data_IF_831773258485
#
_entry.id   IF_831773258485
#
_cell.length_a   1.000
_cell.length_b   1.000
_cell.length_c   1.000
_cell.angle_alpha   90.00
_cell.angle_beta   90.00
_cell.angle_gamma   90.00
#
_symmetry.space_group_name_H-M   'P 1'
#
loop_
_entity.id
_entity.type
_entity.pdbx_description
1 polymer ?
#
# COMPACT_ATOMS: atom_id res chain seq x y z
N UNK A 1 0.25 -8.35 -39.09
CA UNK A 1 1.53 -8.36 -38.60
C UNK A 1 1.81 -8.45 -37.23
N UNK A 2 1.92 -9.38 -36.15
CA UNK A 2 2.31 -9.72 -34.45
C UNK A 2 2.92 -9.12 -33.95
N UNK A 3 3.31 -8.03 -33.75
CA UNK A 3 4.27 -7.37 -32.60
C UNK A 3 3.89 -8.32 -31.42
N UNK A 4 5.05 -9.18 -31.36
CA UNK A 4 5.64 -9.48 -29.93
C UNK A 4 5.72 -8.43 -28.73
N UNK A 5 4.87 -8.42 -27.65
CA UNK A 5 5.52 -7.48 -26.50
C UNK A 5 6.65 -8.24 -25.65
N UNK A 6 7.09 -9.05 -26.10
CA UNK A 6 8.35 -9.56 -25.39
C UNK A 6 9.63 -8.77 -25.97
N UNK A 7 10.21 -8.11 -25.78
CA UNK A 7 11.70 -7.21 -25.74
C UNK A 7 12.61 -8.38 -25.55
N UNK A 8 13.37 -8.62 -26.37
CA UNK A 8 14.82 -9.49 -26.54
C UNK A 8 15.71 -8.32 -26.23
N UNK A 9 16.29 -7.76 -25.16
CA UNK A 9 17.19 -7.26 -24.86
C UNK A 9 18.24 -8.23 -23.97
N UNK A 10 19.25 -7.84 -24.66
CA UNK A 10 20.51 -8.75 -23.90
C UNK A 10 21.35 -8.18 -22.90
N UNK A 11 21.30 -8.68 -21.72
CA UNK A 11 21.54 -7.84 -20.72
C UNK A 11 23.32 -8.47 -20.38
N UNK A 12 23.91 -7.83 -19.84
CA UNK A 12 25.09 -8.46 -19.43
C UNK A 12 25.10 -9.15 -18.40
N UNK A 13 26.35 -10.21 -18.64
CA UNK A 13 25.64 -11.55 -17.73
C UNK A 13 26.26 -11.32 -16.31
N UNK A 14 25.46 -11.68 -15.25
CA UNK A 14 25.47 -11.69 -13.56
C UNK A 14 24.63 -12.74 -13.66
N UNK A 15 25.18 -13.71 -12.98
CA UNK A 15 24.29 -15.01 -13.06
C UNK A 15 23.20 -14.64 -11.88
N UNK A 16 21.88 -14.42 -12.73
CA UNK A 16 21.08 -14.22 -11.50
C UNK A 16 20.27 -15.80 -11.86
N UNK A 17 19.34 -15.94 -10.89
CA UNK A 17 18.82 -17.31 -10.46
C UNK A 17 17.24 -16.67 -10.95
N UNK A 18 17.13 -16.56 -12.29
CA UNK A 18 15.97 -16.11 -12.88
C UNK A 18 14.74 -17.28 -12.69
N UNK A 19 13.68 -16.95 -11.56
CA UNK A 19 12.91 -17.66 -11.80
C UNK A 19 12.21 -16.87 -12.83
N UNK A 20 11.81 -17.37 -13.90
CA UNK A 20 10.84 -16.46 -14.78
C UNK A 20 9.39 -16.44 -13.81
N UNK A 21 8.89 -15.45 -13.35
CA UNK A 21 7.33 -15.29 -13.07
C UNK A 21 6.75 -16.24 -14.76
N UNK A 22 6.57 -16.85 -14.54
CA UNK A 22 5.63 -17.64 -15.83
C UNK A 22 4.08 -16.93 -15.95
N UNK A 23 4.42 -15.98 -17.37
CA UNK A 23 3.01 -15.30 -17.92
C UNK A 23 2.68 -16.33 -17.95
N UNK A 24 1.25 -15.94 -17.84
CA UNK A 24 0.32 -16.89 -17.96
C UNK A 24 -0.11 -17.41 -19.91
N UNK A 25 0.49 -18.76 -19.92
CA UNK A 25 0.34 -19.16 -21.73
C UNK A 25 -1.09 -19.44 -21.87
N UNK A 26 -1.49 -18.83 -22.59
CA UNK A 26 -3.08 -19.10 -23.77
C UNK A 26 -3.94 -19.11 -22.57
N UNK A 27 -4.98 -17.90 -23.03
CA UNK A 27 -6.65 -18.80 -22.89
C UNK A 27 -6.65 -19.50 -21.12
N UNK A 28 -6.07 -18.67 -20.21
CA UNK A 28 -6.17 -19.71 -18.79
C UNK A 28 -7.41 -19.12 -18.33
N UNK A 29 -8.63 -20.11 -18.02
CA UNK A 29 -9.58 -20.18 -17.30
C UNK A 29 -9.83 -19.37 -15.75
N UNK A 30 -9.63 -17.74 -15.78
CA UNK A 30 -10.11 -17.39 -14.16
C UNK A 30 -10.70 -18.18 -13.77
N UNK A 31 -10.90 -18.63 -12.48
CA UNK A 31 -11.58 -18.84 -11.35
C UNK A 31 -12.82 -18.37 -11.04
N UNK A 32 -13.97 -18.23 -10.39
CA UNK A 32 -15.36 -17.48 -9.98
C UNK A 32 -14.95 -17.22 -8.62
N UNK A 33 -15.05 -15.89 -8.21
CA UNK A 33 -14.73 -15.50 -6.60
C UNK A 33 -15.62 -16.84 -5.80
N UNK A 34 -16.77 -17.53 -6.03
CA UNK A 34 -16.50 -18.38 -5.20
C UNK A 34 -15.88 -19.54 -5.14
N UNK A 35 -15.21 -19.95 -5.85
CA UNK A 35 -14.09 -21.36 -6.29
C UNK A 35 -12.70 -20.98 -5.78
N UNK A 36 -12.62 -19.47 -5.57
CA UNK A 36 -11.69 -19.12 -4.83
C UNK A 36 -11.55 -18.84 -3.34
N UNK A 37 -12.76 -18.80 -3.17
CA UNK A 37 -13.14 -18.41 -1.55
C UNK A 37 -13.35 -19.85 -1.55
N UNK A 38 -13.52 -20.72 -1.60
CA UNK A 38 -13.91 -21.91 -1.46
C UNK A 38 -12.72 -23.22 -1.14
N UNK A 39 -11.40 -22.80 -1.27
CA UNK A 39 -10.40 -23.29 -0.88
C UNK A 39 -10.09 -22.80 -0.02
N UNK A 40 -10.20 -21.34 0.52
CA UNK A 40 -9.99 -21.23 1.91
C UNK A 40 -10.59 -21.55 3.00
N UNK A 41 -9.90 -22.01 4.21
CA UNK A 41 -10.25 -22.78 5.06
C UNK A 41 -11.43 -22.05 5.90
N UNK A 42 -12.11 -22.32 5.99
CA UNK A 42 -13.23 -21.41 6.87
C UNK A 42 -12.73 -20.45 8.03
N UNK A 43 -12.07 -21.14 8.90
CA UNK A 43 -11.28 -20.67 9.93
C UNK A 43 -10.60 -19.58 10.16
N UNK A 44 -9.97 -19.39 8.57
CA UNK A 44 -9.70 -18.30 8.32
C UNK A 44 -10.18 -16.86 8.62
N UNK A 45 -11.31 -17.03 8.48
CA UNK A 45 -12.43 -15.98 8.88
C UNK A 45 -12.81 -15.52 9.91
N UNK A 46 -11.99 -16.38 11.28
CA UNK A 46 -12.43 -16.62 12.41
C UNK A 46 -11.69 -15.16 13.22
N UNK A 47 -12.22 -14.11 13.49
CA UNK A 47 -12.23 -12.69 14.21
C UNK A 47 -12.42 -13.02 15.74
N UNK A 48 -11.00 -12.97 16.11
CA UNK A 48 -10.95 -13.67 17.98
C UNK A 48 -10.37 -12.17 18.09
N UNK A 49 -10.95 -11.51 19.14
CA UNK A 49 -11.19 -10.11 19.63
C UNK A 49 -9.67 -9.98 20.77
N UNK A 50 -9.28 -10.95 21.46
CA UNK A 50 -8.30 -11.18 22.41
C UNK A 50 -6.95 -11.10 21.81
N UNK A 51 -7.13 -11.78 20.64
CA UNK A 51 -5.88 -11.71 19.38
C UNK A 51 -5.48 -10.52 18.81
N UNK A 52 -6.40 -10.21 18.68
CA UNK A 52 -6.13 -8.96 17.42
C UNK A 52 -6.16 -7.81 18.77
N UNK A 53 -6.68 -7.81 19.88
CA UNK A 53 -5.86 -6.95 21.20
C UNK A 53 -4.76 -7.32 21.51
N UNK A 54 -4.59 -8.33 21.43
CA UNK A 54 -2.61 -8.99 21.90
C UNK A 54 -1.69 -8.03 20.67
N UNK A 55 -2.46 -8.65 19.70
CA UNK A 55 -0.98 -7.63 18.71
C UNK A 55 -1.06 -6.37 18.43
N UNK A 56 -2.36 -5.64 18.68
CA UNK A 56 -2.43 -4.05 18.68
C UNK A 56 -1.69 -3.73 19.98
N UNK A 57 -1.82 -4.41 21.11
CA UNK A 57 -1.00 -3.92 22.47
C UNK A 57 0.36 -4.18 22.23
N UNK A 58 1.04 -5.41 21.38
CA UNK A 58 2.51 -5.75 21.22
C UNK A 58 3.17 -4.33 20.57
N UNK A 59 2.46 -4.25 19.39
CA UNK A 59 2.64 -2.96 18.15
C UNK A 59 2.59 -1.78 18.97
N UNK A 60 1.81 -1.45 19.87
CA UNK A 60 1.85 0.10 20.54
C UNK A 60 2.96 -0.04 21.22
N UNK A 61 3.11 -1.44 22.02
CA UNK A 61 4.08 -1.38 23.52
C UNK A 61 5.67 -0.70 22.92
N UNK A 62 5.84 -1.61 21.35
CA UNK A 62 6.96 -0.90 20.57
C UNK A 62 6.88 0.02 20.49
N UNK A 63 6.18 0.87 20.09
CA UNK A 63 5.97 1.88 19.33
C UNK A 63 6.48 2.78 20.84
N UNK A 64 5.30 2.80 21.70
CA UNK A 64 5.29 3.62 22.74
C UNK A 64 6.69 3.33 23.78
N UNK A 65 7.39 2.25 23.75
CA UNK A 65 8.18 1.69 24.92
C UNK A 65 9.46 2.26 24.00
N UNK A 66 10.05 2.57 22.67
CA UNK A 66 10.72 3.06 21.63
C UNK A 66 10.80 4.60 22.10
N UNK A 67 9.66 5.12 21.99
CA UNK A 67 9.91 6.26 22.22
C UNK A 67 10.29 6.46 23.56
N UNK A 68 9.79 6.06 24.63
CA UNK A 68 9.86 6.15 26.04
C UNK A 68 11.53 6.28 25.81
N UNK A 69 11.98 5.13 25.54
CA UNK A 69 13.86 5.14 25.90
C UNK A 69 14.59 6.05 24.77
N UNK A 70 13.96 6.42 23.97
CA UNK A 70 14.83 7.10 23.21
C UNK A 70 14.48 8.91 23.53
N UNK A 71 13.43 9.24 24.44
CA UNK A 71 12.95 10.50 25.53
C UNK A 71 13.95 10.55 26.55
N UNK A 72 14.32 9.09 27.57
CA UNK A 72 15.09 8.96 28.61
C UNK A 72 16.43 9.26 28.62
N UNK A 73 16.92 8.74 26.95
CA UNK A 73 18.41 8.02 26.84
C UNK A 73 18.91 8.86 25.44
N UNK A 74 18.26 9.47 24.69
CA UNK A 74 19.12 10.53 23.68
C UNK A 74 19.07 11.88 23.68
N UNK A 75 20.12 12.43 24.43
CA UNK A 75 19.71 14.02 24.67
C UNK A 75 19.66 14.66 23.07
N UNK A 76 18.72 16.22 23.17
CA UNK A 76 18.18 16.18 21.99
C UNK A 76 18.87 17.55 21.63
N UNK A 77 19.98 17.01 21.21
CA UNK A 77 21.23 17.58 20.76
C UNK A 77 21.62 17.10 19.32
N UNK A 78 22.28 18.52 18.60
CA UNK A 78 22.64 17.69 17.37
C UNK A 78 23.58 16.55 16.83
N UNK A 79 24.27 17.08 17.79
CA UNK A 79 25.54 15.51 18.05
C UNK A 79 24.52 13.89 18.27
N UNK A 80 23.50 14.03 18.69
CA UNK A 80 23.20 12.36 18.61
C UNK A 80 21.83 12.45 17.31
N UNK A 81 22.04 13.38 16.35
CA UNK A 81 21.06 13.25 15.07
C UNK A 81 21.02 11.60 14.65
N UNK A 82 22.56 11.14 14.45
CA UNK A 82 22.09 10.18 14.09
C UNK A 82 21.53 8.76 14.95
N UNK A 83 21.42 9.21 16.20
CA UNK A 83 20.65 8.50 17.04
C UNK A 83 18.71 8.93 16.90
N UNK A 84 18.60 9.63 16.82
CA UNK A 84 17.40 10.05 16.32
C UNK A 84 17.27 9.61 15.51
N UNK A 85 17.42 9.83 14.04
CA UNK A 85 17.63 8.98 13.06
C UNK A 85 17.46 7.42 13.09
N UNK A 86 18.33 7.00 13.90
CA UNK A 86 17.65 5.36 14.27
C UNK A 86 16.82 4.95 15.08
N UNK A 87 16.32 5.95 15.71
CA UNK A 87 15.11 5.92 16.59
C UNK A 87 13.59 5.73 15.74
N UNK A 88 13.81 7.06 15.07
CA UNK A 88 12.80 7.33 13.96
C UNK A 88 12.73 6.13 12.81
N UNK A 89 13.58 5.09 12.67
CA UNK A 89 13.46 4.37 11.80
C UNK A 89 12.76 3.10 12.69
N UNK A 90 13.46 2.75 13.96
CA UNK A 90 12.50 2.04 14.90
C UNK A 90 11.06 1.78 14.64
N UNK A 91 11.35 3.12 15.50
CA UNK A 91 9.74 3.51 16.38
C UNK A 91 8.57 3.67 14.99
N UNK A 92 9.07 3.90 13.95
CA UNK A 92 8.33 4.18 12.41
C UNK A 92 8.53 2.90 12.11
N UNK A 93 8.87 1.83 11.96
CA UNK A 93 8.79 0.46 11.70
C UNK A 93 7.95 -0.36 12.71
N UNK A 94 8.29 -0.07 13.86
CA UNK A 94 7.09 -0.40 14.98
C UNK A 94 5.83 0.03 14.43
N UNK A 95 5.73 1.27 14.91
CA UNK A 95 4.81 1.69 13.95
C UNK A 95 3.31 1.55 13.05
N UNK A 96 4.27 1.34 12.29
CA UNK A 96 3.86 0.62 10.77
C UNK A 96 3.05 -0.36 11.56
N UNK A 97 2.62 -1.44 12.49
CA UNK A 97 2.54 -2.63 12.69
C UNK A 97 0.51 -1.65 13.65
N UNK A 98 1.27 -0.89 14.12
CA UNK A 98 -0.12 -0.01 14.22
C UNK A 98 -1.12 0.26 13.47
N UNK A 99 -0.53 0.84 12.68
CA UNK A 99 -1.11 1.27 11.19
C UNK A 99 -1.83 0.07 10.26
N UNK A 100 -0.90 -1.21 10.33
CA UNK A 100 -1.83 -2.23 9.54
C UNK A 100 -2.75 -2.84 10.78
N UNK A 101 -3.17 -2.43 11.86
CA UNK A 101 -4.03 -2.98 12.87
C UNK A 101 -5.31 -2.03 12.44
N UNK A 102 -4.90 -1.09 11.95
CA UNK A 102 -6.11 0.21 11.85
C UNK A 102 -6.45 0.06 10.65
N UNK A 103 -5.51 -0.42 9.72
CA UNK A 103 -6.33 -1.13 8.23
C UNK A 103 -6.99 -2.32 8.53
N UNK A 104 -7.03 -3.65 9.51
CA UNK A 104 -7.41 -4.39 9.30
C UNK A 104 -8.88 -3.96 10.22
N UNK A 105 -9.21 -2.97 11.14
CA UNK A 105 -10.44 -2.34 11.24
C UNK A 105 -11.15 -1.76 10.12
N UNK A 106 -10.20 -1.18 9.61
CA UNK A 106 -11.01 -0.67 7.71
C UNK A 106 -11.52 -1.70 7.02
N UNK A 107 -11.51 -3.18 7.32
CA UNK A 107 -11.73 -4.45 6.36
C UNK A 107 -12.80 -5.11 7.31
N UNK A 108 -13.18 -4.94 8.78
CA UNK A 108 -13.87 -5.67 9.51
C UNK A 108 -13.42 -6.81 9.58
N UNK A 109 -11.84 -6.93 9.90
CA UNK A 109 -10.66 -8.51 10.10
C UNK A 109 -10.90 -8.40 11.42
N UNK A 110 -10.33 -7.05 12.33
CA UNK A 110 -10.23 -6.96 13.85
C UNK A 110 -10.93 -8.05 14.97
N UNK A 111 -12.39 -7.46 14.62
CA UNK A 111 -12.99 -7.60 15.57
C UNK A 111 -14.40 -8.25 14.70
N UNK A 112 -15.80 -8.78 15.37
CA UNK A 112 -17.01 -8.85 15.09
C UNK A 112 -18.12 -7.83 15.35
N UNK A 113 -17.80 -7.02 16.06
CA UNK A 113 -18.21 -5.71 16.39
C UNK A 113 -18.03 -4.41 15.49
N UNK A 114 -18.60 -4.23 14.72
CA UNK A 114 -18.24 -3.03 13.75
C UNK A 114 -18.07 -1.83 14.19
N UNK A 115 -18.72 -1.34 15.36
CA UNK A 115 -18.16 -0.01 16.25
C UNK A 115 -17.36 -0.14 16.58
N UNK A 116 -16.61 -1.24 17.46
CA UNK A 116 -15.15 -1.02 17.74
C UNK A 116 -14.35 -1.20 17.16
N UNK A 117 -14.40 -1.67 16.05
CA UNK A 117 -13.46 -1.51 14.91
C UNK A 117 -13.25 -0.32 14.25
N UNK A 118 -14.59 0.51 14.72
CA UNK A 118 -14.60 1.95 13.73
C UNK A 118 -13.87 2.48 15.18
N UNK A 119 -13.84 2.47 16.18
CA UNK A 119 -13.69 3.25 17.32
C UNK A 119 -11.35 3.17 16.74
N UNK A 120 -11.61 2.10 17.35
CA UNK A 120 -10.20 1.58 17.22
C UNK A 120 -9.16 2.33 16.13
N UNK A 121 -9.83 1.99 15.04
CA UNK A 121 -9.62 2.57 13.78
C UNK A 121 -9.22 3.87 13.29
N UNK A 122 -10.66 4.59 13.79
CA UNK A 122 -10.44 5.77 13.64
C UNK A 122 -9.49 6.69 14.97
N UNK A 123 -9.35 6.20 15.87
CA UNK A 123 -8.46 6.65 16.99
C UNK A 123 -6.92 6.14 16.18
N UNK A 124 -5.97 5.40 16.07
CA UNK A 124 -5.25 4.99 15.42
C UNK A 124 -4.25 5.35 14.12
N UNK A 125 -5.71 5.40 12.92
CA UNK A 125 -5.42 6.77 11.91
C UNK A 125 -5.42 7.96 11.71
N UNK A 126 -6.30 8.70 13.26
CA UNK A 126 -6.35 9.58 13.59
C UNK A 126 -5.20 10.26 14.28
N UNK A 127 -4.66 9.46 14.80
CA UNK A 127 -2.92 9.63 15.52
C UNK A 127 -1.92 9.58 14.68
N UNK A 128 -2.01 9.10 13.85
CA UNK A 128 -1.22 8.90 12.19
C UNK A 128 -1.70 9.58 11.51
N UNK A 129 -2.60 10.80 11.65
CA UNK A 129 -2.76 11.25 10.32
C UNK A 129 -3.50 11.23 9.19
N UNK A 130 -4.36 9.96 9.16
CA UNK A 130 -4.73 9.34 8.54
C UNK A 130 -6.31 9.66 8.50
N UNK A 131 -7.33 10.34 7.50
CA UNK A 131 -8.83 10.33 7.40
C UNK A 131 -9.45 8.90 7.02
N UNK A 132 -9.90 8.23 8.87
CA UNK A 132 -10.01 7.00 8.75
C UNK A 132 -11.45 6.47 7.74
N UNK A 133 -12.38 7.05 7.90
CA UNK A 133 -13.40 6.83 7.04
C UNK A 133 -13.18 6.95 5.40
N UNK A 134 -12.36 7.99 5.13
CA UNK A 134 -12.39 8.09 4.16
C UNK A 134 -11.42 7.48 3.13
N UNK A 135 -10.52 7.38 4.25
CA UNK A 135 -8.96 5.81 3.67
C UNK A 135 -9.83 4.61 3.58
N UNK A 136 -11.09 4.55 4.60
CA UNK A 136 -11.91 3.19 4.31
C UNK A 136 -12.90 3.20 3.27
N UNK A 137 -12.89 4.35 2.58
CA UNK A 137 -13.78 4.18 1.52
C UNK A 137 -12.82 3.69 0.58
N UNK A 138 -12.20 4.78 0.01
CA UNK A 138 -10.84 4.67 -0.96
C UNK A 138 -10.48 3.48 -1.61
N UNK A 139 -10.06 2.66 -0.03
CA UNK A 139 -9.24 0.73 0.05
C UNK A 139 -9.94 0.55 0.24
N UNK A 140 -11.44 0.74 0.55
CA UNK A 140 -12.68 -0.46 0.12
C UNK A 140 -12.94 -0.61 -1.55
N UNK A 141 -12.93 0.64 -2.54
CA UNK A 141 -12.65 0.96 -3.69
C UNK A 141 -11.13 0.14 -4.43
N UNK A 142 -10.37 0.28 -3.63
CA UNK A 142 -9.33 -0.21 -4.35
C UNK A 142 -9.07 -1.51 -4.53
N UNK A 143 -9.98 -2.69 -3.16
CA UNK A 143 -9.84 -4.01 -3.40
C UNK A 143 -10.62 -4.34 -3.89
N UNK A 144 -12.02 -3.17 -4.58
CA UNK A 144 -12.80 -3.81 -5.21
C UNK A 144 -12.60 -3.60 -6.92
N UNK A 145 -11.86 -2.56 -6.84
CA UNK A 145 -11.25 -2.98 -8.67
C UNK A 145 -9.93 -2.79 -8.63
N UNK A 146 -8.94 -3.66 -8.23
CA UNK A 146 -7.36 -3.52 -8.14
C UNK A 146 -7.27 -4.01 -9.37
N UNK A 147 -6.01 -3.39 -10.00
CA UNK A 147 -5.15 -3.81 -11.81
C UNK A 147 -6.62 -3.13 -12.51
N UNK A 148 -7.72 -2.35 -12.19
CA UNK A 148 -8.48 -1.38 -12.86
C UNK A 148 -8.03 -0.57 -13.85
N UNK A 149 -7.73 -0.29 -14.96
CA UNK A 149 -7.01 1.35 -15.70
C UNK A 149 -7.54 3.23 -15.44
N UNK A 150 -9.12 2.82 -15.24
CA UNK A 150 -9.76 3.55 -15.52
C UNK A 150 -10.34 3.63 -13.88
N UNK A 151 -10.77 3.00 -13.41
CA UNK A 151 -11.72 3.09 -12.24
C UNK A 151 -10.80 2.38 -10.66
N UNK A 152 -9.26 1.81 -11.17
CA UNK A 152 -8.34 1.65 -9.70
C UNK A 152 -8.61 2.79 -9.50
N UNK A 153 -7.95 2.38 -7.79
CA UNK A 153 -8.01 3.67 -6.54
C UNK A 153 -6.71 4.37 -6.75
N UNK A 154 -5.74 3.09 -6.24
CA UNK A 154 -4.33 3.46 -6.02
C UNK A 154 -3.63 2.57 -6.93
N UNK A 155 -2.51 3.35 -7.50
CA UNK A 155 -1.08 2.46 -8.17
C UNK A 155 -1.81 2.22 -9.62
N UNK A 156 -2.43 2.88 -10.03
CA UNK A 156 -2.84 2.78 -11.79
C UNK A 156 -1.84 3.78 -12.35
N UNK A 157 -1.03 2.56 -13.40
CA UNK A 157 -0.66 3.43 -14.47
C UNK A 157 -1.03 4.33 -15.13
N UNK A 158 -0.03 5.03 -15.97
CA UNK A 158 -0.49 5.45 -17.08
C UNK A 158 -0.49 4.97 -18.46
N UNK A 159 -1.20 5.08 -19.27
CA UNK A 159 -1.19 4.69 -21.08
C UNK A 159 -0.46 5.30 -21.32
N UNK A 160 0.45 4.61 -22.44
CA UNK A 160 1.43 5.57 -22.87
C UNK A 160 0.35 6.12 -24.27
N UNK A 161 -0.51 6.47 -24.75
CA UNK A 161 -1.67 6.73 -25.75
C UNK A 161 -2.54 8.59 -24.96
N UNK A 162 -2.00 8.35 -23.40
CA UNK A 162 -2.53 9.51 -22.42
C UNK A 162 -1.58 10.94 -22.66
N UNK A 163 -2.04 11.52 -22.54
CA UNK A 163 -1.29 13.27 -22.80
C UNK A 163 0.10 13.07 -21.22
N UNK A 164 -0.75 12.23 -19.83
CA UNK A 164 0.20 12.21 -18.60
C UNK A 164 1.16 11.14 -19.06
N UNK A 165 0.93 9.92 -19.66
CA UNK A 165 1.94 8.98 -20.48
C UNK A 165 3.07 9.34 -21.17
N UNK A 166 2.65 10.45 -21.88
CA UNK A 166 3.30 11.17 -22.96
C UNK A 166 4.67 11.62 -22.45
N UNK A 167 3.43 12.61 -21.11
CA UNK A 167 4.42 13.89 -20.16
C UNK A 167 5.44 12.73 -19.33
N UNK A 168 5.07 12.16 -19.05
CA UNK A 168 6.09 10.46 -18.03
C UNK A 168 7.15 10.25 -18.69
N UNK A 169 6.88 9.71 -19.90
CA UNK A 169 7.62 9.42 -21.16
C UNK A 169 8.95 10.41 -21.03
N UNK A 170 8.73 11.64 -21.93
CA UNK A 170 9.12 12.64 -22.50
C UNK A 170 10.17 13.47 -20.72
N UNK A 171 9.72 13.05 -19.52
CA UNK A 171 10.82 13.46 -18.32
C UNK A 171 12.01 11.97 -18.00
N UNK A 172 11.39 10.98 -18.50
CA UNK A 172 12.11 9.89 -18.43
C UNK A 172 13.52 9.81 -19.68
N UNK A 173 13.07 10.02 -20.64
CA UNK A 173 13.64 10.47 -21.56
C UNK A 173 14.96 11.82 -21.57
N UNK A 174 14.44 12.76 -21.10
CA UNK A 174 14.95 14.24 -20.56
C UNK A 174 15.77 13.78 -19.83
N UNK A 175 15.55 13.16 -18.14
CA UNK A 175 17.08 13.03 -17.26
C UNK A 175 17.38 11.84 -16.64
N UNK A 176 17.08 10.86 -18.04
CA UNK A 176 17.52 9.23 -18.10
C UNK A 176 16.82 8.53 -16.92
N UNK A 177 16.80 7.32 -16.85
CA UNK A 177 16.39 6.05 -16.50
C UNK A 177 16.98 6.08 -15.00
N UNK A 178 18.29 6.33 -14.49
CA UNK A 178 18.46 6.39 -12.79
C UNK A 178 18.12 7.30 -12.11
N UNK A 179 18.34 8.67 -13.16
CA UNK A 179 17.86 9.59 -12.67
C UNK A 179 16.50 10.00 -12.33
N UNK A 180 15.60 9.76 -12.85
CA UNK A 180 14.12 9.13 -12.89
C UNK A 180 13.69 8.31 -11.86
N UNK A 181 14.17 7.64 -11.53
CA UNK A 181 14.51 6.28 -10.73
C UNK A 181 14.52 7.19 -9.64
N UNK A 182 15.80 7.59 -9.26
CA UNK A 182 15.71 8.31 -7.79
C UNK A 182 14.71 9.30 -7.67
N UNK A 183 14.44 10.02 -8.40
CA UNK A 183 13.36 11.09 -8.41
C UNK A 183 11.95 10.56 -7.56
N UNK A 184 11.59 9.53 -8.64
CA UNK A 184 10.23 8.50 -8.69
C UNK A 184 9.82 8.30 -7.52
N UNK A 185 11.36 6.99 -6.91
CA UNK A 185 11.58 6.55 -5.50
C UNK A 185 11.21 7.60 -4.12
N UNK A 186 12.01 8.99 -4.38
CA UNK A 186 12.10 10.23 -3.54
C UNK A 186 10.41 10.87 -3.41
N UNK A 187 9.96 11.03 -4.75
CA UNK A 187 8.64 11.29 -4.13
C UNK A 187 7.72 10.48 -4.12
N UNK A 188 7.53 9.27 -4.11
CA UNK A 188 6.47 8.51 -3.41
C UNK A 188 6.78 8.31 -2.99
N UNK A 189 8.20 7.58 -1.82
CA UNK A 189 8.12 7.88 -0.12
C UNK A 189 8.33 8.61 0.13
N UNK A 190 8.56 9.87 0.07
CA UNK A 190 8.39 11.47 0.81
C UNK A 190 6.75 12.01 0.80
N UNK A 191 6.64 12.10 -0.50
CA UNK A 191 5.21 12.91 -0.69
C UNK A 191 3.84 11.95 -1.38
N UNK A 192 4.25 10.98 -1.84
CA UNK A 192 3.28 10.00 -2.01
C UNK A 192 1.76 9.96 -1.44
N UNK A 193 2.42 9.31 0.21
CA UNK A 193 1.24 9.25 0.52
C UNK A 193 0.22 10.58 0.81
N UNK A 194 0.70 12.02 1.72
CA UNK A 194 0.11 13.17 1.49
C UNK A 194 -0.40 13.61 0.12
N UNK A 195 0.52 13.30 -1.08
CA UNK A 195 -0.32 13.61 -2.23
C UNK A 195 -1.71 13.00 -3.02
N UNK A 196 -1.54 11.21 -2.16
CA UNK A 196 -2.59 11.15 -2.45
C UNK A 196 -3.82 11.15 -1.86
N UNK A 197 -3.48 11.46 -0.07
CA UNK A 197 -4.73 12.07 0.33
C UNK A 197 -5.84 13.18 0.39
N UNK A 198 -4.50 14.61 -0.50
CA UNK A 198 -4.87 15.73 -0.88
C UNK A 198 -5.46 16.12 -2.32
N UNK A 199 -5.05 14.74 -3.72
CA UNK A 199 -5.11 15.27 -4.79
C UNK A 199 -5.90 14.04 -5.24
N UNK A 200 -5.87 12.39 -4.60
CA UNK A 200 -6.23 11.29 -5.50
C UNK A 200 -4.52 10.81 -6.26
N UNK A 201 -3.71 11.51 -6.49
CA UNK A 201 -2.28 10.84 -6.85
C UNK A 201 -2.37 9.63 -6.84
N UNK A 202 -2.21 8.77 -8.28
CA UNK A 202 -2.06 7.24 -8.67
C UNK A 202 -3.73 6.59 -8.29
N UNK A 203 -4.68 7.45 -8.62
CA UNK A 203 -6.08 7.24 -8.63
C UNK A 203 -6.28 6.53 -10.32
N UNK A 204 -7.10 6.03 -10.54
CA UNK A 204 -7.50 5.86 -12.10
C UNK A 204 -8.13 7.06 -12.49
N UNK A 205 -8.35 7.56 -13.69
CA UNK A 205 -9.21 8.64 -14.31
C UNK A 205 -10.51 8.74 -14.08
N UNK A 206 -11.31 7.53 -13.63
CA UNK A 206 -12.91 7.80 -13.78
C UNK A 206 -13.41 8.66 -12.77
N UNK A 207 -12.30 9.08 -11.88
CA UNK A 207 -13.09 9.63 -10.06
C UNK A 207 -12.66 11.07 -10.44
N UNK A 208 -11.85 11.74 -11.39
CA UNK A 208 -11.21 13.12 -11.43
C UNK A 208 -10.41 13.13 -10.29
N UNK A 209 -9.67 14.41 -10.12
CA UNK A 209 -9.05 14.58 -9.05
C UNK A 209 -9.72 14.79 -7.28
N UNK A 210 -9.76 14.13 -6.91
CA UNK A 210 -10.17 14.07 -5.52
C UNK A 210 -9.59 13.89 -3.83
N UNK A 211 -10.29 14.22 -3.26
CA UNK A 211 -9.56 14.57 -2.08
C UNK A 211 -10.27 14.89 -0.81
N UNK A 212 -9.39 13.74 0.37
CA UNK A 212 -10.10 12.85 1.38
C UNK A 212 -10.77 13.46 2.30
N UNK A 213 -10.29 14.88 2.24
CA UNK A 213 -10.82 15.73 3.28
C UNK A 213 -11.34 16.82 3.18
N UNK A 214 -11.63 17.08 1.40
CA UNK A 214 -12.47 17.74 1.01
C UNK A 214 -13.46 17.31 -0.13
N UNK A 215 -14.29 16.86 -0.07
CA UNK A 215 -14.82 16.15 -1.07
C UNK A 215 -16.16 16.81 -1.97
N UNK A 216 -15.41 18.00 -2.32
CA UNK A 216 -16.41 18.73 -2.74
C UNK A 216 -15.83 19.91 -4.11
N UNK A 217 -16.15 20.63 -4.68
CA UNK A 217 -15.23 21.28 -5.89
C UNK A 217 -14.54 22.29 -4.64
N UNK A 218 -13.28 22.57 -5.66
CA UNK A 218 -12.88 22.35 -6.71
C UNK A 218 -12.46 20.71 -7.54
N UNK A 219 -12.24 19.66 -6.01
CA UNK A 219 -12.46 18.63 -6.35
C UNK A 219 -13.54 17.42 -6.11
N UNK A 220 -13.14 16.86 -7.29
CA UNK A 220 -14.95 15.54 -7.08
C UNK A 220 -15.05 14.95 -6.09
N UNK A 221 -16.52 14.94 -5.94
CA UNK A 221 -17.25 14.31 -5.09
C UNK A 221 -17.23 12.45 -5.49
N UNK A 222 -17.04 12.04 -6.72
CA UNK A 222 -17.05 10.84 -7.37
C UNK A 222 -16.83 9.68 -6.22
N UNK A 223 -15.33 10.08 -5.29
CA UNK A 223 -15.17 9.48 -4.70
C UNK A 223 -15.97 9.03 -3.34
N UNK A 224 -16.34 9.50 -2.85
CA UNK A 224 -17.52 9.98 -1.63
C UNK A 224 -18.89 10.48 -1.91
N UNK A 225 -19.77 9.54 -2.81
CA UNK A 225 -21.33 9.81 -3.07
C UNK A 225 -21.74 10.22 -1.97
N UNK A 226 -23.00 10.76 -1.85
CA UNK A 226 -24.65 10.33 -0.84
C UNK A 226 -23.83 11.06 0.08
N UNK A 227 -24.40 9.92 1.23
CA UNK A 227 -23.99 10.46 2.68
C UNK A 227 -22.61 10.14 2.97
N UNK A 228 -21.63 10.08 2.36
CA UNK A 228 -19.96 9.90 2.80
C UNK A 228 -19.25 11.41 2.96
N UNK A 229 -19.83 12.11 2.11
CA UNK A 229 -19.27 13.33 3.20
C UNK A 229 -19.37 13.99 4.46
N UNK A 230 -20.53 13.23 5.49
CA UNK A 230 -20.61 13.53 6.72
C UNK A 230 -19.71 12.05 7.75
N UNK A 231 -18.81 10.89 6.55
CA UNK A 231 -17.64 10.77 7.74
C UNK A 231 -16.24 11.03 7.21
N UNK A 232 -16.00 11.95 5.53
CA UNK A 232 -15.64 12.58 5.83
C UNK A 232 -14.98 13.72 6.63
N UNK A 233 -16.00 14.17 6.73
CA UNK A 233 -15.87 15.58 7.87
C UNK A 233 -15.75 14.80 9.88
N UNK A 234 -16.04 13.64 9.80
CA UNK A 234 -15.94 13.31 11.19
C UNK A 234 -14.56 12.51 11.12
N UNK A 235 -13.80 11.82 10.13
CA UNK A 235 -12.30 11.92 10.25
C UNK A 235 -12.04 12.92 10.22
N UNK A 236 -12.00 13.91 9.55
CA UNK A 236 -11.22 15.99 9.60
C UNK A 236 -11.02 15.94 11.31
N UNK A 237 -12.58 15.47 12.01
CA UNK A 237 -12.59 15.88 13.46
C UNK A 237 -11.09 15.38 14.05
N UNK A 238 -11.10 13.67 13.72
CA UNK A 238 -10.29 13.16 14.43
C UNK A 238 -8.80 13.87 14.16
N UNK A 239 -8.24 14.58 12.82
CA UNK A 239 -7.35 14.75 12.15
C UNK A 239 -7.46 16.21 12.86
N UNK A 240 -8.16 17.15 12.68
CA UNK A 240 -7.77 18.21 14.06
C UNK A 240 -7.66 18.27 14.98
N UNK A 241 -8.15 17.60 15.92
CA UNK A 241 -7.94 16.99 17.43
C UNK A 241 -6.40 16.66 17.65
N UNK A 242 -6.18 15.65 16.54
CA UNK A 242 -4.75 15.09 16.27
C UNK A 242 -3.64 16.18 15.77
N UNK A 243 -3.79 17.44 15.08
CA UNK A 243 -3.39 18.32 14.89
C UNK A 243 -2.90 19.05 16.19
N UNK A 244 -4.84 19.46 16.78
CA UNK A 244 -4.02 20.48 17.85
C UNK A 244 -3.56 20.10 19.20
N UNK A 245 -3.28 18.62 19.64
CA UNK A 245 -2.42 18.17 20.30
C UNK A 245 -1.05 18.44 19.88
N UNK A 246 -0.76 18.00 18.61
CA UNK A 246 0.55 18.20 18.06
C UNK A 246 0.94 20.08 18.41
N UNK A 247 0.26 20.47 17.75
CA UNK A 247 0.58 22.14 18.14
C UNK A 247 0.31 22.64 19.75
N UNK A 248 -0.62 22.15 20.38
CA UNK A 248 -0.20 22.59 22.13
C UNK A 248 1.08 21.47 22.51
N UNK A 249 1.71 20.71 22.01
CA UNK A 249 2.51 19.84 22.65
C UNK A 249 3.69 20.86 22.07
N UNK A 250 3.68 21.28 20.52
CA UNK A 250 4.65 22.12 20.14
C UNK A 250 4.81 23.49 20.69
N UNK A 251 3.88 23.78 21.49
CA UNK A 251 3.80 25.25 22.07
C UNK A 251 4.22 25.10 23.15
N UNK A 252 4.23 24.12 24.26
CA UNK A 252 4.53 23.53 25.18
C UNK A 252 6.03 23.08 25.38
N UNK A 253 6.08 22.12 24.82
CA UNK A 253 8.06 21.60 25.07
C UNK A 253 8.90 22.41 23.68
N UNK A 254 8.47 23.11 22.65
CA UNK A 254 9.23 23.18 21.56
C UNK A 254 8.76 22.51 20.07
N UNK A 255 9.30 22.91 19.10
CA UNK A 255 9.10 21.98 18.15
C UNK A 255 9.98 20.76 17.99
N UNK A 256 11.24 20.52 18.26
CA UNK A 256 12.10 19.56 17.94
C UNK A 256 11.64 18.67 18.82
N UNK A 257 11.11 18.24 20.28
CA UNK A 257 10.99 17.03 20.09
C UNK A 257 9.47 16.31 19.92
N UNK A 258 8.72 17.46 19.53
CA UNK A 258 8.27 16.86 17.88
C UNK A 258 8.28 16.53 16.75
N UNK A 259 9.45 17.04 16.26
CA UNK A 259 10.02 16.64 15.18
C UNK A 259 10.87 15.10 15.47
N UNK A 260 11.30 15.05 16.66
CA UNK A 260 12.17 14.14 17.10
C UNK A 260 11.05 12.86 17.25
N UNK A 261 10.14 12.58 18.24
CA UNK A 261 9.98 11.76 18.66
C UNK A 261 8.46 11.38 17.83
N UNK A 262 7.83 12.09 17.19
CA UNK A 262 6.20 12.18 16.52
C UNK A 262 6.46 11.91 14.71
N UNK A 263 7.03 13.21 14.36
CA UNK A 263 7.11 13.35 13.12
C UNK A 263 8.31 12.55 11.94
N UNK A 264 9.54 12.45 13.13
CA UNK A 264 10.19 11.13 12.11
C UNK A 264 10.34 10.01 11.98
N UNK A 265 9.47 9.19 13.00
CA UNK A 265 8.59 8.25 13.15
C UNK A 265 7.73 7.96 12.04
N UNK A 266 6.52 9.25 11.96
CA UNK A 266 5.74 9.40 11.47
C UNK A 266 6.28 8.74 9.89
N UNK A 267 7.20 9.49 9.58
CA UNK A 267 7.73 9.67 8.34
C UNK A 267 7.92 8.07 7.61
N UNK A 268 8.76 7.57 8.41
CA UNK A 268 9.05 6.13 7.62
C UNK A 268 7.92 5.11 8.21
N UNK A 269 6.53 5.48 8.67
CA UNK A 269 5.36 4.65 8.50
C UNK A 269 4.78 4.78 7.22
N UNK A 270 4.93 6.43 6.85
CA UNK A 270 4.42 6.57 5.77
C UNK A 270 5.69 6.23 4.20
N UNK A 271 6.68 5.84 4.82
CA UNK A 271 7.78 5.06 3.73
C UNK A 271 7.31 3.79 3.53
N UNK A 272 7.10 3.13 4.45
CA UNK A 272 6.57 1.71 4.45
C UNK A 272 4.99 1.59 3.89
N UNK A 273 4.69 2.51 4.16
CA UNK A 273 2.99 2.34 3.46
C UNK A 273 3.03 2.67 2.15
N UNK A 274 3.91 3.85 1.38
CA UNK A 274 3.71 3.84 0.35
C UNK A 274 4.88 2.47 -0.94
N UNK A 275 6.29 2.23 -0.12
CA UNK A 275 6.81 1.20 -0.33
C UNK A 275 6.12 -0.39 -0.57
N UNK A 276 5.01 -0.64 0.44
CA UNK A 276 4.38 -2.14 0.57
C UNK A 276 3.37 -1.97 -0.67
N UNK A 277 2.54 -0.84 -1.24
CA UNK A 277 1.58 -0.55 -1.62
C UNK A 277 1.53 -0.56 -2.93
N UNK A 278 3.21 0.14 -3.05
CA UNK A 278 4.01 0.11 -4.59
C UNK A 278 4.52 -1.21 -4.86
N UNK A 279 4.81 -1.61 -4.42
CA UNK A 279 5.47 -3.24 -5.08
C UNK A 279 4.62 -4.55 -4.71
N UNK A 280 3.52 -4.17 -4.03
CA UNK A 280 2.56 -5.01 -4.21
C UNK A 280 1.47 -5.02 -5.69
N UNK A 281 1.66 -4.13 -5.93
CA UNK A 281 1.03 -3.59 -7.36
C UNK A 281 1.47 -2.59 -8.55
N UNK A 282 2.69 -3.47 -8.29
CA UNK A 282 3.49 -2.23 -9.98
C UNK A 282 4.69 -3.65 -9.73
N UNK A 283 4.86 -4.37 -10.96
CA UNK A 283 6.04 -5.23 -11.12
C UNK A 283 5.95 -4.90 -13.08
N UNK A 284 6.67 -5.26 -13.82
CA UNK A 284 7.21 -5.56 -15.14
C UNK A 284 6.14 -6.68 -15.32
N UNK A 285 5.43 -7.67 -14.97
CA UNK A 285 4.92 -8.93 -15.41
C UNK A 285 3.65 -8.66 -14.91
N UNK A 286 3.15 -7.64 -14.50
CA UNK A 286 2.09 -7.29 -13.94
C UNK A 286 0.80 -6.61 -14.88
N UNK A 287 -0.33 -7.12 -15.50
CA UNK A 287 -1.25 -6.60 -16.45
C UNK A 287 -1.83 -5.89 -15.64
N UNK A 288 -2.06 -4.80 -16.44
CA UNK A 288 -3.62 -3.92 -15.83
C UNK A 288 -5.02 -4.39 -17.03
N UNK A 289 -5.84 -4.31 -16.45
CA UNK A 289 -7.18 -4.37 -17.84
C UNK A 289 -8.04 -3.25 -17.44
N UNK A 290 -8.47 -2.78 -18.41
CA UNK A 290 -9.74 -1.66 -19.24
C UNK A 290 -11.01 -2.58 -18.92
N UNK A 291 -12.23 -2.18 -18.99
CA UNK A 291 -13.44 -2.11 -18.68
C UNK A 291 -13.94 -3.36 -19.95
N UNK A 292 -12.98 -3.83 -20.45
CA UNK A 292 -13.69 -5.15 -21.14
C UNK A 292 -12.99 -6.47 -21.03
N UNK A 293 -11.76 -6.08 -20.36
CA UNK A 293 -11.23 -7.29 -20.08
C UNK A 293 -11.01 -7.51 -18.78
N UNK A 294 -10.98 -6.29 -18.07
CA UNK A 294 -11.31 -6.61 -16.23
C UNK A 294 -12.48 -7.46 -15.67
N UNK A 295 -11.90 -8.42 -14.83
CA UNK A 295 -12.89 -9.23 -13.38
C UNK A 295 -12.19 -9.27 -12.03
N UNK A 296 -12.74 -8.89 -11.20
CA UNK A 296 -12.81 -8.85 -9.89
C UNK A 296 -11.24 -9.73 -9.58
N UNK A 297 -11.65 -11.17 -9.92
CA UNK A 297 -10.78 -12.26 -9.46
C UNK A 297 -9.34 -11.68 -10.83
N UNK A 298 -9.35 -11.42 -11.56
CA UNK A 298 -7.73 -11.26 -12.88
C UNK A 298 -7.91 -10.18 -11.99
N UNK A 299 -7.62 -8.76 -11.68
CA UNK A 299 -7.30 -7.80 -10.51
C UNK A 299 -6.65 -8.50 -9.27
N UNK A 300 -7.30 -8.78 -8.23
CA UNK A 300 -6.96 -9.35 -7.03
C UNK A 300 -5.63 -10.54 -6.96
N UNK A 301 -5.58 -10.91 -8.09
CA UNK A 301 -4.41 -12.38 -8.62
C UNK A 301 -3.31 -11.76 -8.89
N UNK A 302 -3.55 -9.96 -9.48
CA UNK A 302 -2.39 -9.09 -10.50
C UNK A 302 -1.97 -8.62 -9.36
N UNK A 303 -1.78 -9.04 -8.24
CA UNK A 303 -1.06 -8.73 -6.82
C UNK A 303 0.11 -9.65 -6.22
N UNK A 304 0.89 -8.98 -5.39
CA UNK A 304 2.28 -9.78 -5.50
C UNK A 304 2.92 -9.90 -4.28
N UNK A 305 3.15 -11.12 -3.65
CA UNK A 305 3.79 -11.36 -2.53
C UNK A 305 4.91 -11.14 -2.51
N UNK A 306 5.85 -10.87 -1.44
CA UNK A 306 6.99 -10.78 -1.48
C UNK A 306 7.75 -11.11 0.23
N UNK A 307 8.88 -11.83 -0.49
CA UNK A 307 9.72 -11.55 1.43
C UNK A 307 10.23 -10.94 1.89
N UNK A 308 9.91 -9.83 2.98
CA UNK A 308 10.01 -9.05 4.08
C UNK A 308 11.15 -9.69 5.05
N UNK A 309 11.08 -11.12 5.15
CA UNK A 309 11.36 -11.51 6.36
C UNK A 309 11.35 -11.40 7.95
N UNK A 310 11.65 -12.21 8.62
CA UNK A 310 11.04 -12.61 10.20
C UNK A 310 10.83 -11.34 10.74
N UNK A 311 11.24 -10.50 10.95
CA UNK A 311 11.29 -9.35 11.69
C UNK A 311 10.44 -8.56 11.07
N UNK A 312 10.10 -8.17 9.90
CA UNK A 312 9.23 -7.31 9.09
C UNK A 312 7.86 -7.78 8.82
N UNK A 313 8.18 -9.44 8.96
CA UNK A 313 6.66 -10.04 8.78
C UNK A 313 5.96 -10.28 10.21
N UNK A 314 7.09 -10.28 11.14
CA UNK A 314 6.42 -10.04 12.47
C UNK A 314 5.78 -8.29 13.09
N UNK A 315 6.68 -7.43 12.76
CA UNK A 315 6.32 -6.26 12.98
C UNK A 315 4.82 -5.73 12.34
N UNK A 316 4.86 -5.89 11.09
CA UNK A 316 3.76 -5.81 9.77
C UNK A 316 2.60 -6.42 9.81
N UNK A 317 2.92 -7.70 10.89
CA UNK A 317 1.33 -8.32 10.71
C UNK A 317 1.43 -9.35 9.34
N UNK A 318 2.48 -9.48 8.68
CA UNK A 318 2.53 -10.56 7.46
C UNK A 318 2.22 -9.28 6.32
N UNK A 319 1.25 -8.49 6.55
CA UNK A 319 1.06 -7.23 5.40
C UNK A 319 1.65 -7.57 3.96
N UNK A 320 2.87 -7.47 3.57
CA UNK A 320 3.91 -8.02 2.66
C UNK A 320 4.15 -9.43 2.17
N UNK A 321 3.83 -10.37 2.93
CA UNK A 321 4.06 -11.44 2.52
C UNK A 321 2.69 -12.65 2.04
N UNK A 322 1.36 -11.82 2.37
CA UNK A 322 0.10 -12.52 2.30
C UNK A 322 -0.71 -10.97 2.14
N UNK A 323 -0.37 -10.53 0.46
CA UNK A 323 -1.30 -9.56 -0.26
C UNK A 323 -2.51 -10.15 -0.75
N UNK A 324 -2.09 -11.12 -1.79
CA UNK A 324 -2.89 -11.80 -2.26
C UNK A 324 -4.08 -12.26 -1.64
N UNK A 325 -3.55 -13.30 -0.62
CA UNK A 325 -4.38 -13.55 0.27
C UNK A 325 -6.03 -12.43 0.53
N UNK A 326 -4.97 -11.32 0.99
CA UNK A 326 -5.80 -9.90 1.39
C UNK A 326 -6.82 -8.76 0.44
N UNK A 327 -6.18 -9.53 -0.59
CA UNK A 327 -6.72 -8.79 -1.90
C UNK A 327 -8.37 -9.97 -2.36
N UNK A 328 -8.49 -11.40 -2.25
CA UNK A 328 -8.82 -12.14 -2.04
C UNK A 328 -10.20 -12.30 -1.07
N UNK A 329 -9.91 -11.57 0.13
CA UNK A 329 -10.75 -11.48 1.06
C UNK A 329 -9.92 -10.61 2.21
N UNK A 330 -10.16 -8.88 2.39
CA UNK A 330 -9.69 -8.35 2.99
C UNK A 330 -10.25 -8.88 4.87
N UNK A 331 -11.46 -9.30 4.79
CA UNK A 331 -11.70 -9.95 6.49
C UNK A 331 -11.40 -11.12 6.86
N UNK A 332 -10.24 -11.15 6.04
CA UNK A 332 -9.25 -12.77 6.93
C UNK A 332 -8.27 -11.31 8.02
N UNK A 333 -8.28 -12.25 9.03
CA UNK A 333 -7.17 -11.44 10.24
C UNK A 333 -6.01 -12.17 9.46
N UNK A 334 -4.80 -11.08 9.61
CA UNK A 334 -3.56 -11.50 9.52
C UNK A 334 -2.78 -12.54 10.10
N UNK A 335 -3.26 -12.66 11.04
CA UNK A 335 -2.75 -13.93 11.77
C UNK A 335 -3.65 -15.20 11.48
N UNK A 336 -4.30 -15.43 10.45
CA UNK A 336 -4.60 -16.17 9.60
C UNK A 336 -4.36 -16.39 8.04
N UNK A 337 -3.95 -14.77 7.85
CA UNK A 337 -3.42 -14.80 6.01
C UNK A 337 -2.31 -15.50 5.26
N UNK A 338 -1.54 -15.98 6.30
CA UNK A 338 -0.28 -17.13 5.90
C UNK A 338 -1.35 -18.32 5.78
N UNK A 339 -2.33 -18.91 6.17
CA UNK A 339 -2.99 -20.11 6.00
C UNK A 339 -3.47 -19.92 4.60
N UNK A 340 -4.49 -18.79 4.66
CA UNK A 340 -5.03 -18.64 3.70
C UNK A 340 -3.92 -18.56 2.48
N UNK A 341 -2.65 -17.87 2.25
CA UNK A 341 -1.87 -17.85 1.29
C UNK A 341 -1.58 -18.94 1.09
N UNK A 342 -1.22 -20.05 2.06
CA UNK A 342 -0.76 -21.20 1.57
C UNK A 342 -1.68 -22.07 0.37
N UNK A 343 -3.03 -22.32 0.89
CA UNK A 343 -4.24 -22.31 0.53
C UNK A 343 -4.62 -22.45 -1.22
N UNK A 344 -4.19 -20.45 -0.89
CA UNK A 344 -4.22 -20.12 -2.60
C UNK A 344 -3.26 -20.90 -3.78
N UNK A 345 -2.25 -20.96 -2.93
CA UNK A 345 -0.88 -21.16 -4.08
C UNK A 345 -0.93 -22.75 -3.99
N UNK A 346 -1.51 -23.54 -3.16
CA UNK A 346 -1.70 -24.53 -3.28
C UNK A 346 -2.76 -24.94 -4.54
N UNK A 347 -4.15 -24.10 -4.47
CA UNK A 347 -4.77 -24.73 -5.67
C UNK A 347 -4.59 -23.76 -6.85
N UNK A 348 -4.51 -22.69 -6.67
CA UNK A 348 -3.90 -21.36 -7.51
C UNK A 348 -2.50 -21.45 -8.26
N UNK A 349 -1.57 -22.00 -8.30
CA UNK A 349 -0.06 -22.31 -8.43
C UNK A 349 0.09 -21.35 -9.99
N UNK A 350 -0.62 -21.45 -10.69
CA UNK A 350 -0.52 -20.70 -11.76
C UNK A 350 -0.56 -19.45 -11.80
N UNK A 351 -1.50 -18.79 -11.29
CA UNK A 351 -2.13 -17.04 -10.21
C UNK A 351 -1.75 -17.20 -9.74
N UNK A 352 -0.68 -17.54 -8.82
CA UNK A 352 -0.41 -16.91 -7.60
C UNK A 352 0.61 -16.46 -7.69
N UNK A 353 1.23 -15.05 -7.55
CA UNK A 353 2.12 -14.56 -7.68
C UNK A 353 3.25 -13.74 -6.41
N UNK A 354 4.22 -14.51 -6.45
CA UNK A 354 5.56 -14.36 -5.45
C UNK A 354 6.47 -13.80 -6.31
N UNK A 355 7.10 -12.77 -5.46
CA UNK A 355 8.48 -12.39 -6.19
C UNK A 355 9.51 -12.30 -5.19
N UNK A 356 10.63 -13.10 -5.44
CA UNK A 356 11.38 -13.86 -4.00
C UNK A 356 12.86 -12.73 -4.06
N UNK A 357 12.24 -11.62 -5.30
CA UNK A 357 13.62 -10.57 -5.46
C UNK A 357 13.59 -9.61 -4.07
N UNK A 358 15.10 -9.59 -3.44
CA UNK A 358 15.05 -8.73 -2.31
C UNK A 358 14.20 -7.15 -2.78
N UNK A 359 13.78 -6.59 -1.38
CA UNK A 359 13.03 -5.01 -1.94
C UNK A 359 13.50 -4.43 -2.26
N UNK A 360 14.96 -4.09 -1.65
CA UNK A 360 15.88 -2.76 -2.77
C UNK A 360 16.10 -3.18 -4.27
N UNK A 361 16.08 -4.31 -4.36
CA UNK A 361 16.74 -4.64 -6.20
C UNK A 361 15.07 -4.57 -6.73
N UNK A 362 13.97 -5.00 -6.37
CA UNK A 362 12.49 -4.98 -6.53
C UNK A 362 12.49 -3.59 -6.72
N UNK A 363 12.37 -2.97 -5.67
CA UNK A 363 12.26 -1.39 -6.17
C UNK A 363 12.85 -0.71 -6.59
N UNK A 364 14.54 -1.16 -7.11
CA UNK A 364 15.09 -0.35 -8.16
C UNK A 364 14.35 -0.90 -9.81
N UNK A 365 14.07 -2.06 -9.82
CA UNK A 365 13.75 -2.48 -11.00
C UNK A 365 12.20 -1.89 -11.62
N UNK A 366 11.71 -1.72 -9.95
CA UNK A 366 9.68 -0.60 -10.58
C UNK A 366 10.23 0.16 -10.99
N UNK A 367 11.08 1.02 -9.96
CA UNK A 367 11.28 2.42 -10.56
C UNK A 367 12.20 2.59 -11.73
N UNK A 368 12.87 1.99 -12.31
CA UNK A 368 13.59 2.03 -13.71
C UNK A 368 13.00 1.51 -14.64
N UNK A 369 11.50 0.59 -14.68
CA UNK A 369 10.90 0.02 -15.78
C UNK A 369 9.44 -0.09 -15.75
N UNK A 370 8.95 0.75 -14.45
CA UNK A 370 7.18 0.74 -14.51
C UNK A 370 7.06 1.93 -14.76
N UNK A 371 7.30 3.12 -15.78
CA UNK A 371 6.57 4.12 -16.14
C UNK A 371 4.99 4.17 -16.64
N UNK A 372 5.23 3.50 -18.26
CA UNK A 372 3.53 3.65 -18.69
C UNK A 372 3.20 2.10 -19.06
N UNK A 373 2.20 1.87 -19.64
CA UNK A 373 1.82 0.71 -19.66
C UNK A 373 1.05 1.03 -21.23
N UNK A 374 1.76 -0.17 -22.23
CA UNK A 374 0.65 -0.35 -23.66
C UNK A 374 -0.19 -1.61 -23.55
N UNK A 375 -0.92 -1.62 -24.66
CA UNK A 375 -1.87 -2.55 -25.07
C UNK A 375 -0.97 -3.87 -25.58
N UNK A 376 -1.47 -4.77 -24.84
CA UNK A 376 -0.98 -6.53 -25.25
C UNK A 376 -1.92 -7.10 -26.27
N UNK A 377 -2.21 -8.85 -26.03
CA UNK A 377 -2.98 -9.53 -25.92
C UNK A 377 -3.83 -9.87 -25.19
N UNK A 378 -3.06 -9.54 -24.31
CA UNK A 378 -3.62 -10.19 -22.46
C UNK A 378 -3.48 -8.70 -21.38
N UNK A 379 -4.33 -7.76 -21.89
CA UNK A 379 -4.23 -6.69 -21.08
C UNK A 379 -3.14 -5.10 -21.53
N UNK A 380 -3.07 -4.81 -20.70
CA UNK A 380 -1.86 -3.69 -20.69
C UNK A 380 -0.38 -3.91 -20.11
N UNK A 381 0.93 -3.77 -20.17
CA UNK A 381 1.53 -4.43 -19.63
C UNK A 381 2.94 -2.79 -19.39
N UNK A 382 3.63 -3.33 -18.61
CA UNK A 382 4.59 -2.22 -18.60
C UNK A 382 5.51 -2.46 -19.71
N UNK A 383 5.67 -1.55 -20.58
CA UNK A 383 6.55 -1.08 -21.79
C UNK A 383 7.94 -0.57 -21.24
N UNK A 384 9.18 -1.72 -21.90
CA UNK A 384 10.71 -1.10 -21.22
C UNK A 384 10.84 0.10 -21.75
#
# INVERSE_FOLDING_TARGET
MSSNCVLDVPLPVAAEVNVPIRSPATKQRYPTKAEVLAVIPEECFDRNLIKSSLYLFVSLAMTIGSGVLAYLFIPLTWSWLPAWIGYAIVAGTAGTGCWVVAHECGHRAFAKYNWLQDVIGYCLHSIMLVPYFSWQRSHSLHHARTNHLDSGETHVPHRDTTPSGAARLWWHETIGDEAFAIVLILINTVAGWPLYLLTGASGGPARGTTNHFWPAWPFSAALFPGGWARKVWLSDIGILVAIGLLGWWTYSSGFLPVLALYLGPYLVVNFWLVLYTWLQHTDVDIPHFDNEEWTWVKGAFMTVDRPYGFILDFLHHHIGSTHVAHHMDARIPHYNAVKATRALKENFPDLYRFDPTPVPKALWRVATRCHVVSKCEEGWTYSA
#
